data_IF_188209924787
#
_entry.id   IF_188209924787
#
_cell.length_a   1.000
_cell.length_b   1.000
_cell.length_c   1.000
_cell.angle_alpha   90.00
_cell.angle_beta   90.00
_cell.angle_gamma   90.00
#
_symmetry.space_group_name_H-M   'P 1'
#
loop_
_entity.id
_entity.type
_entity.pdbx_description
1 polymer ?
#
# COMPACT_ATOMS: atom_id res chain seq x y z
N UNK A 1 -92.36 6.81 -1.36
CA UNK A 1 -91.09 6.09 -2.43
C UNK A 1 -90.45 7.69 -2.80
N UNK A 2 -89.14 7.32 -2.74
CA UNK A 2 -88.85 8.45 -3.91
C UNK A 2 -87.52 9.25 -2.68
N UNK A 3 -86.55 8.98 -2.35
CA UNK A 3 -85.55 9.86 -2.06
C UNK A 3 -84.40 10.17 -2.58
N UNK A 4 -84.28 11.36 -2.66
CA UNK A 4 -82.92 12.33 -3.64
C UNK A 4 -82.09 12.59 -2.70
N UNK A 5 -80.88 11.60 -2.98
CA UNK A 5 -79.33 11.83 -2.66
C UNK A 5 -78.87 13.23 -2.68
N UNK A 6 -77.92 14.24 -2.34
CA UNK A 6 -77.51 15.17 -2.64
C UNK A 6 -75.81 14.37 -2.55
N UNK A 7 -75.44 14.20 -3.95
CA UNK A 7 -74.12 13.88 -3.80
C UNK A 7 -72.97 15.18 -3.48
N UNK A 8 -72.25 14.89 -2.47
CA UNK A 8 -70.98 15.91 -2.43
C UNK A 8 -69.61 15.00 -3.21
N UNK A 9 -68.96 15.58 -3.83
CA UNK A 9 -68.11 15.17 -4.41
C UNK A 9 -66.90 15.66 -3.32
N UNK A 10 -66.45 14.63 -2.41
CA UNK A 10 -65.14 15.19 -1.62
C UNK A 10 -63.68 14.93 -2.40
N UNK A 11 -63.46 15.97 -2.71
CA UNK A 11 -62.02 16.30 -3.20
C UNK A 11 -60.92 15.66 -2.34
N UNK A 12 -60.46 14.81 -2.13
CA UNK A 12 -59.13 14.78 -1.81
C UNK A 12 -58.04 15.11 -2.12
N UNK A 13 -57.58 16.74 -1.40
CA UNK A 13 -56.39 16.72 -1.35
C UNK A 13 -55.45 16.01 -0.84
N UNK A 14 -54.52 15.11 -2.09
CA UNK A 14 -53.56 14.47 -1.67
C UNK A 14 -52.33 15.61 -1.41
N UNK A 15 -51.89 15.96 -0.38
CA UNK A 15 -50.77 16.86 -0.24
C UNK A 15 -49.47 15.66 -0.05
N UNK A 16 -48.88 15.56 -1.35
CA UNK A 16 -47.42 15.07 -1.04
C UNK A 16 -46.01 15.57 -0.51
N UNK A 17 -46.53 15.17 1.09
CA UNK A 17 -45.19 16.34 2.02
C UNK A 17 -43.77 15.62 0.88
N UNK A 18 -43.33 16.09 0.53
CA UNK A 18 -41.75 16.11 0.05
C UNK A 18 -41.46 16.48 1.18
N UNK A 19 -40.72 15.65 2.32
CA UNK A 19 -40.39 15.31 3.63
C UNK A 19 -38.43 15.48 2.44
N UNK A 20 -37.57 17.10 2.58
CA UNK A 20 -36.28 17.15 2.65
C UNK A 20 -35.06 15.52 3.28
N UNK A 21 -34.88 14.81 2.17
CA UNK A 21 -34.06 13.85 2.18
C UNK A 21 -32.63 14.29 2.60
N UNK A 22 -32.35 14.98 3.95
CA UNK A 22 -31.12 14.92 4.05
C UNK A 22 -30.08 14.05 3.71
N UNK A 23 -29.64 14.56 2.58
CA UNK A 23 -28.59 13.76 1.78
C UNK A 23 -27.14 13.90 2.36
N UNK A 24 -26.66 12.85 4.00
CA UNK A 24 -25.45 13.05 3.86
C UNK A 24 -24.31 12.97 2.95
N UNK A 25 -24.61 13.48 2.14
CA UNK A 25 -22.92 13.46 0.61
C UNK A 25 -22.27 13.21 1.44
N UNK A 26 -21.37 13.15 2.80
CA UNK A 26 -20.40 13.15 3.64
C UNK A 26 -20.35 11.72 3.75
N UNK A 27 -19.90 10.60 3.69
CA UNK A 27 -19.71 9.52 4.30
C UNK A 27 -18.97 9.77 5.69
N UNK A 28 -19.24 8.89 6.42
CA UNK A 28 -18.87 9.09 8.34
C UNK A 28 -17.29 9.04 8.35
N UNK A 29 -16.53 10.32 8.65
CA UNK A 29 -15.18 10.30 8.69
C UNK A 29 -14.94 9.57 9.88
N UNK A 30 -15.69 9.03 10.69
CA UNK A 30 -15.27 8.22 11.81
C UNK A 30 -14.62 6.80 11.47
N UNK A 31 -13.70 6.59 12.12
CA UNK A 31 -12.77 5.25 11.66
C UNK A 31 -13.72 4.72 12.58
N UNK A 32 -12.92 3.24 11.49
CA UNK A 32 -13.68 2.09 11.50
C UNK A 32 -13.21 0.49 12.15
N UNK A 33 -13.73 0.46 12.57
CA UNK A 33 -13.01 -1.43 12.98
C UNK A 33 -12.85 -2.45 11.52
N UNK A 34 -11.48 -2.91 12.16
CA UNK A 34 -11.24 -3.46 11.08
C UNK A 34 -10.88 -5.13 11.55
N UNK A 35 -11.90 -6.34 10.56
CA UNK A 35 -11.78 -8.05 10.97
C UNK A 35 -10.86 -8.20 10.62
N UNK A 36 -9.99 -8.56 11.51
CA UNK A 36 -8.56 -9.68 12.14
C UNK A 36 -8.63 -10.68 12.24
N UNK A 37 -9.92 -11.75 12.38
CA UNK A 37 -10.27 -12.55 12.75
C UNK A 37 -9.18 -14.01 11.49
N UNK A 38 -8.70 -13.50 10.66
CA UNK A 38 -7.70 -14.43 10.21
C UNK A 38 -6.11 -14.69 10.15
N UNK A 39 -6.15 -13.80 10.85
CA UNK A 39 -4.79 -13.02 11.39
C UNK A 39 -4.25 -14.04 13.05
N UNK A 40 -3.34 -14.21 12.62
CA UNK A 40 -2.44 -14.65 13.79
C UNK A 40 -2.55 -14.04 15.31
N UNK A 41 -3.28 -14.14 16.25
CA UNK A 41 -3.38 -12.98 17.23
C UNK A 41 -2.19 -12.77 17.99
N UNK A 42 -1.57 -11.28 18.30
CA UNK A 42 -0.78 -10.62 18.40
C UNK A 42 -0.98 -10.85 20.00
N UNK A 43 -1.68 -11.03 21.06
CA UNK A 43 -1.75 -10.84 22.30
C UNK A 43 -1.51 -9.81 22.93
N UNK A 44 -1.82 -8.91 24.25
CA UNK A 44 -1.77 -7.39 24.36
C UNK A 44 -0.56 -7.46 24.81
N UNK A 45 0.27 -7.75 24.39
CA UNK A 45 1.76 -7.00 24.32
C UNK A 45 2.35 -6.52 22.95
N UNK A 46 2.63 -5.19 23.30
CA UNK A 46 2.96 -4.08 22.05
C UNK A 46 4.00 -4.67 21.11
N UNK A 47 3.71 -4.94 19.79
CA UNK A 47 5.43 -5.04 19.33
C UNK A 47 5.63 -3.69 18.47
N UNK A 48 7.45 -3.70 18.57
CA UNK A 48 7.68 -2.77 18.23
C UNK A 48 8.25 -2.74 17.15
N UNK A 49 8.11 -4.48 16.09
CA UNK A 49 8.35 -4.49 14.79
C UNK A 49 6.77 -4.95 14.25
N UNK A 50 6.92 -4.93 12.79
CA UNK A 50 5.19 -5.55 12.14
C UNK A 50 6.14 -7.02 12.23
N UNK A 51 5.04 -7.98 12.98
CA UNK A 51 5.26 -9.38 13.17
C UNK A 51 4.74 -10.27 11.57
N UNK A 52 3.69 -9.64 11.19
CA UNK A 52 3.00 -9.71 9.72
C UNK A 52 4.10 -9.35 8.10
N UNK A 53 5.30 -8.86 8.74
CA UNK A 53 5.69 -8.83 7.25
C UNK A 53 5.76 -9.55 6.06
N UNK A 54 5.40 -9.52 4.74
CA UNK A 54 5.53 -10.61 3.65
C UNK A 54 4.32 -11.23 3.91
N UNK A 55 3.10 -10.91 4.93
CA UNK A 55 2.19 -12.49 5.69
C UNK A 55 0.81 -12.02 4.09
N UNK A 56 0.52 -13.02 3.32
CA UNK A 56 -0.12 -12.41 2.09
C UNK A 56 -1.87 -12.08 2.63
N UNK A 57 -1.61 -12.46 3.84
CA UNK A 57 -3.46 -12.37 4.30
C UNK A 57 -3.59 -11.03 5.53
N UNK A 58 -2.61 -10.87 6.16
CA UNK A 58 -2.35 -9.26 6.57
C UNK A 58 -2.19 -8.18 5.35
N UNK A 59 -1.78 -8.98 4.38
CA UNK A 59 -1.73 -7.56 3.21
C UNK A 59 -2.88 -7.46 2.60
N UNK A 60 -3.52 -8.82 2.66
CA UNK A 60 -5.07 -8.60 2.01
C UNK A 60 -6.03 -8.08 2.97
N UNK A 61 -6.28 -8.20 4.22
CA UNK A 61 -6.88 -7.11 5.44
C UNK A 61 -6.02 -6.39 5.55
N UNK A 62 -4.72 -5.77 5.48
CA UNK A 62 -4.48 -4.16 5.31
C UNK A 62 -4.45 -3.72 4.28
N UNK A 63 -5.08 -4.02 3.26
CA UNK A 63 -5.22 -3.22 2.03
C UNK A 63 -6.83 -2.60 1.99
N UNK A 64 -7.87 -3.94 2.85
CA UNK A 64 -9.15 -3.16 2.84
C UNK A 64 -9.14 -2.30 3.84
N UNK A 65 -8.48 -2.62 4.94
CA UNK A 65 -8.83 -1.72 5.96
C UNK A 65 -7.80 0.04 5.54
N UNK A 66 -6.59 -0.50 4.87
CA UNK A 66 -6.38 1.61 4.15
C UNK A 66 -7.00 2.12 3.74
N UNK A 67 -7.94 1.29 2.64
CA UNK A 67 -8.72 1.92 1.51
C UNK A 67 -9.78 2.56 2.43
N UNK A 68 -9.98 1.78 3.71
CA UNK A 68 -11.41 2.12 4.42
C UNK A 68 -11.52 3.63 5.30
N UNK A 69 -9.82 3.11 6.30
CA UNK A 69 -9.73 4.21 7.02
C UNK A 69 -8.61 5.25 6.84
N UNK A 70 -7.61 5.10 5.47
CA UNK A 70 -6.59 6.08 5.93
C UNK A 70 -6.58 6.22 4.06
N UNK A 71 -7.00 5.90 2.92
CA UNK A 71 -6.86 6.70 1.67
C UNK A 71 -7.21 7.87 1.02
N UNK A 72 -8.45 8.22 2.32
CA UNK A 72 -9.08 9.71 1.83
C UNK A 72 -7.52 10.76 1.96
N UNK A 73 -6.85 10.41 2.71
CA UNK A 73 -5.65 11.36 3.27
C UNK A 73 -4.91 11.27 2.55
N UNK A 74 -4.12 9.88 2.73
CA UNK A 74 -2.95 9.44 2.42
C UNK A 74 -3.26 8.94 0.78
N UNK A 75 -4.06 9.14 0.28
CA UNK A 75 -4.25 8.71 -1.00
C UNK A 75 -4.74 7.29 -0.82
N UNK A 76 -5.22 7.09 -2.72
CA UNK A 76 -4.98 5.55 -3.30
C UNK A 76 -3.52 4.96 -3.50
N UNK A 77 -3.76 3.57 -2.54
CA UNK A 77 -2.46 3.37 -3.02
C UNK A 77 -1.33 3.48 -2.01
N UNK A 78 -1.64 4.41 -1.43
CA UNK A 78 -0.88 5.69 -0.62
C UNK A 78 0.08 6.63 -1.26
N UNK A 79 -0.91 6.84 -2.38
CA UNK A 79 0.06 8.12 -3.19
C UNK A 79 -0.74 9.33 -2.83
N UNK A 80 -0.02 10.24 -2.33
CA UNK A 80 -0.48 11.32 -1.74
C UNK A 80 -0.62 12.24 -2.90
N UNK A 81 -1.87 13.20 -2.79
CA UNK A 81 -2.34 14.25 -3.38
C UNK A 81 -2.24 15.33 -2.66
N UNK A 82 -1.56 15.68 -1.72
CA UNK A 82 -0.89 16.73 -0.48
C UNK A 82 -1.45 17.19 0.49
N UNK A 83 -2.76 16.38 1.09
CA UNK A 83 -3.41 16.55 2.41
C UNK A 83 -2.75 15.79 3.45
N UNK A 84 -1.73 14.66 3.12
CA UNK A 84 -1.41 14.25 4.44
C UNK A 84 0.01 13.74 3.73
N UNK A 85 0.85 13.44 4.70
CA UNK A 85 2.51 12.61 3.79
C UNK A 85 2.13 11.31 3.27
N UNK A 86 3.35 11.13 1.90
CA UNK A 86 3.39 10.06 1.25
C UNK A 86 3.75 8.68 2.05
N UNK A 87 2.60 7.90 2.24
CA UNK A 87 3.26 7.09 3.75
C UNK A 87 3.95 5.80 2.08
N UNK A 88 4.10 6.21 1.43
CA UNK A 88 5.43 4.79 0.72
C UNK A 88 6.99 5.61 0.92
N UNK A 89 6.89 6.32 1.63
CA UNK A 89 8.16 7.12 1.90
C UNK A 89 8.72 6.55 3.10
N UNK A 90 7.86 5.56 4.18
CA UNK A 90 8.04 5.43 5.39
C UNK A 90 9.69 4.03 5.35
N UNK A 91 10.54 4.42 5.91
CA UNK A 91 11.34 3.29 5.68
C UNK A 91 11.13 2.37 6.41
N UNK A 92 11.98 1.15 6.04
CA UNK A 92 11.21 -0.22 6.53
C UNK A 92 12.55 -0.70 7.74
N UNK A 93 11.74 -0.44 8.75
CA UNK A 93 12.71 -0.36 9.50
C UNK A 93 12.34 -0.30 11.56
N UNK A 94 12.48 -0.60 12.13
CA UNK A 94 11.95 -0.64 13.54
C UNK A 94 11.75 0.29 14.19
N UNK A 95 12.40 1.78 14.07
CA UNK A 95 12.24 3.10 14.31
C UNK A 95 11.22 3.67 13.98
N UNK A 96 10.77 3.72 12.55
CA UNK A 96 9.59 3.78 11.54
C UNK A 96 8.37 2.75 12.11
N UNK A 97 8.44 1.64 12.47
CA UNK A 97 7.44 0.77 12.75
C UNK A 97 6.85 1.54 14.30
N UNK A 98 7.63 1.58 15.07
CA UNK A 98 7.46 2.14 16.25
C UNK A 98 6.99 3.73 16.21
N UNK A 99 7.24 4.44 15.25
CA UNK A 99 6.76 5.61 14.53
C UNK A 99 4.84 5.42 14.13
N UNK A 100 5.32 4.92 13.19
CA UNK A 100 3.75 4.33 12.73
C UNK A 100 3.00 4.39 13.02
N UNK A 101 3.21 3.33 14.39
CA UNK A 101 2.66 2.43 15.31
C UNK A 101 1.84 3.60 16.07
N UNK A 102 2.89 4.20 16.93
CA UNK A 102 2.32 5.28 17.97
C UNK A 102 1.93 6.34 17.13
N UNK A 103 1.44 6.72 15.87
CA UNK A 103 1.53 7.90 15.15
C UNK A 103 -0.23 7.39 15.09
N UNK A 104 -0.56 6.38 14.12
CA UNK A 104 -2.17 6.06 13.76
C UNK A 104 -2.75 6.02 15.45
N UNK A 105 -2.08 5.44 16.68
CA UNK A 105 -3.12 5.23 17.94
C UNK A 105 -3.21 6.70 18.31
N UNK A 106 -2.61 7.40 18.06
CA UNK A 106 -2.22 8.49 18.76
C UNK A 106 -3.02 10.15 18.19
N UNK A 107 -3.21 9.88 16.71
CA UNK A 107 -3.53 10.51 15.90
C UNK A 107 -2.26 12.35 15.79
N UNK A 108 -2.83 12.95 15.17
CA UNK A 108 -1.90 13.99 14.98
C UNK A 108 -2.70 15.18 15.02
N UNK A 109 -2.82 16.17 16.67
CA UNK A 109 -3.88 17.71 16.93
C UNK A 109 -2.68 18.56 16.58
N UNK A 110 -2.95 19.77 16.67
CA UNK A 110 -2.15 20.82 16.57
C UNK A 110 -2.97 21.98 16.46
N UNK A 111 -3.33 22.97 17.44
CA UNK A 111 -3.62 24.04 18.15
C UNK A 111 -5.50 23.71 18.17
N UNK A 112 -5.45 22.84 18.72
CA UNK A 112 -6.68 22.02 19.20
C UNK A 112 -7.49 21.44 17.39
N UNK A 113 -6.80 21.43 16.29
CA UNK A 113 -6.92 20.81 14.52
C UNK A 113 -6.79 19.70 14.77
N UNK A 114 -7.14 18.70 14.30
CA UNK A 114 -7.05 17.18 14.15
C UNK A 114 -6.83 17.04 12.60
N UNK A 115 -5.44 17.25 12.79
CA UNK A 115 -4.63 16.57 11.21
C UNK A 115 -4.60 14.94 10.77
N UNK A 116 -4.87 14.70 11.64
CA UNK A 116 -4.78 12.71 11.99
C UNK A 116 -5.19 12.28 12.95
N UNK A 117 -6.70 11.44 12.65
CA UNK A 117 -7.65 10.99 13.75
C UNK A 117 -7.11 10.00 14.60
N UNK A 118 -7.01 10.08 15.87
CA UNK A 118 -6.73 9.28 16.72
C UNK A 118 -7.27 8.06 16.27
N UNK A 119 -6.67 6.40 16.53
CA UNK A 119 -7.27 4.69 15.89
C UNK A 119 -7.22 4.41 17.53
N UNK A 120 -6.44 4.67 18.44
CA UNK A 120 -6.37 4.05 19.89
C UNK A 120 -8.05 3.70 20.19
N UNK A 121 -7.82 2.01 20.21
CA UNK A 121 -9.55 1.62 21.13
C UNK A 121 -10.34 1.37 19.86
N UNK A 122 -10.29 1.77 18.80
CA UNK A 122 -11.08 1.61 17.43
C UNK A 122 -10.25 0.50 16.19
N UNK A 123 -8.64 0.88 16.03
CA UNK A 123 -7.65 -0.30 15.32
C UNK A 123 -7.32 -1.39 16.72
N UNK A 124 -7.50 -2.65 16.61
CA UNK A 124 -6.13 -3.77 17.07
C UNK A 124 -5.14 -3.43 16.75
N UNK A 125 -3.90 -3.91 17.25
CA UNK A 125 -2.70 -4.42 17.30
C UNK A 125 -2.29 -4.92 15.98
N UNK A 126 -3.51 -5.83 15.44
CA UNK A 126 -3.06 -6.91 14.50
C UNK A 126 -3.50 -5.74 12.84
N UNK A 127 -4.74 -5.19 13.23
CA UNK A 127 -5.23 -4.23 11.85
C UNK A 127 -4.46 -2.98 11.76
N UNK A 128 -3.51 -2.58 12.98
CA UNK A 128 -2.18 -1.52 12.82
C UNK A 128 -1.34 -2.36 12.12
N UNK A 129 -0.89 -3.81 12.25
CA UNK A 129 0.44 -4.30 11.46
C UNK A 129 -0.19 -4.81 10.04
N UNK A 130 -1.46 -5.17 9.95
CA UNK A 130 -2.00 -5.25 8.29
C UNK A 130 -1.85 -4.45 7.57
N UNK A 131 -2.37 -3.24 8.30
CA UNK A 131 -2.05 -1.44 7.41
C UNK A 131 -0.49 -1.96 6.90
N UNK A 132 0.13 -1.79 7.65
CA UNK A 132 1.86 -1.40 7.89
C UNK A 132 2.14 -2.43 7.02
N UNK A 133 1.21 -3.81 7.19
CA UNK A 133 2.02 -4.97 6.10
C UNK A 133 1.72 -4.22 4.36
N UNK A 134 0.40 -3.64 4.15
CA UNK A 134 -0.02 -3.63 2.81
C UNK A 134 1.18 -1.95 2.63
N UNK A 135 1.42 -1.24 3.73
CA UNK A 135 2.28 -0.25 3.43
C UNK A 135 3.68 -0.27 2.51
N UNK A 136 4.00 -2.05 3.32
CA UNK A 136 5.55 -2.00 3.12
C UNK A 136 5.22 -2.70 1.67
N UNK A 137 4.11 -3.03 0.88
CA UNK A 137 4.12 -3.42 -0.30
C UNK A 137 4.13 -2.29 -0.98
N UNK A 138 3.86 -1.14 -0.96
CA UNK A 138 3.78 0.40 -1.37
C UNK A 138 4.70 0.91 -1.55
N UNK A 139 5.99 0.65 -0.19
CA UNK A 139 6.90 1.44 -0.08
C UNK A 139 7.66 1.79 -1.62
N UNK A 140 7.76 2.99 -1.91
CA UNK A 140 8.59 3.85 -2.93
C UNK A 140 10.63 4.34 -1.95
N UNK A 141 10.89 2.90 -2.56
CA UNK A 141 12.27 3.20 -2.41
C UNK A 141 12.96 4.42 -2.76
N UNK A 142 13.27 5.88 -1.79
CA UNK A 142 14.21 6.99 -2.00
C UNK A 142 15.65 5.93 -2.18
N UNK A 143 16.38 6.30 -3.42
CA UNK A 143 17.56 5.72 -3.80
C UNK A 143 18.45 5.31 -2.25
N UNK A 144 17.95 4.15 -2.22
CA UNK A 144 19.27 3.47 -0.70
C UNK A 144 20.52 3.91 -1.04
N UNK A 145 21.06 3.76 0.05
CA UNK A 145 23.15 3.83 -0.06
C UNK A 145 23.20 2.75 -1.28
N UNK A 146 24.12 2.95 -1.85
CA UNK A 146 24.77 1.66 -2.97
C UNK A 146 25.41 0.78 -2.08
N UNK A 147 26.15 0.79 -0.88
CA UNK A 147 26.18 -0.44 0.36
C UNK A 147 24.96 -1.12 0.53
N UNK A 148 23.86 -0.19 0.90
CA UNK A 148 22.83 -1.53 0.79
C UNK A 148 22.09 -2.12 -0.03
N UNK A 149 22.10 -1.70 -1.55
CA UNK A 149 21.42 -1.99 -2.78
C UNK A 149 22.10 -3.26 -2.94
N UNK A 150 23.98 -3.04 -3.16
CA UNK A 150 25.29 -4.46 -3.56
C UNK A 150 24.78 -5.28 -2.05
N UNK A 151 24.25 -4.39 -1.24
CA UNK A 151 24.32 -6.36 0.06
C UNK A 151 22.73 -6.79 -0.35
N UNK A 152 21.90 -6.10 -0.57
CA UNK A 152 20.58 -6.94 -0.89
C UNK A 152 20.55 -7.93 -2.14
N UNK A 153 21.26 -7.71 -3.21
CA UNK A 153 21.81 -8.22 -4.25
C UNK A 153 22.55 -9.50 -3.84
N UNK A 154 23.72 -9.45 -3.08
CA UNK A 154 24.47 -10.13 -2.99
C UNK A 154 23.51 -11.18 -2.07
N UNK A 155 22.93 -10.54 -1.36
CA UNK A 155 22.10 -11.76 -0.28
C UNK A 155 21.02 -12.68 -1.15
N UNK A 156 20.24 -11.97 -1.93
CA UNK A 156 19.47 -12.34 -3.36
C UNK A 156 20.13 -12.93 -3.87
N UNK A 157 21.43 -13.47 -3.68
CA UNK A 157 22.23 -14.09 -5.29
C UNK A 157 22.23 -14.01 -6.21
N UNK A 158 22.18 -12.24 -6.58
CA UNK A 158 22.17 -11.85 -8.16
C UNK A 158 23.37 -11.19 -8.27
N UNK A 159 24.67 -11.10 -7.50
CA UNK A 159 25.90 -11.18 -7.92
C UNK A 159 26.97 -12.04 -8.27
N UNK A 160 26.00 -13.33 -7.69
CA UNK A 160 26.75 -14.12 -8.27
C UNK A 160 26.59 -14.52 -10.30
N UNK A 161 26.20 -14.02 -10.53
CA UNK A 161 25.90 -13.56 -11.87
C UNK A 161 26.09 -11.89 -12.92
N UNK A 162 25.50 -11.27 -12.03
CA UNK A 162 25.19 -9.84 -12.39
C UNK A 162 26.70 -8.84 -11.17
N UNK A 163 27.16 -8.07 -12.22
CA UNK A 163 28.06 -6.79 -11.05
C UNK A 163 27.32 -5.70 -11.43
N UNK A 164 27.90 -4.65 -10.39
CA UNK A 164 27.10 -3.25 -11.27
C UNK A 164 27.86 -2.76 -12.34
N UNK A 165 28.88 -2.39 -12.39
CA UNK A 165 29.51 -1.77 -13.11
C UNK A 165 30.35 -2.89 -14.70
N UNK A 166 30.24 -4.14 -14.28
CA UNK A 166 31.27 -5.09 -15.06
C UNK A 166 30.23 -6.27 -15.14
N UNK A 167 30.51 -6.40 -16.88
CA UNK A 167 29.61 -7.40 -17.79
C UNK A 167 30.30 -9.11 -17.35
N UNK A 168 29.64 -9.28 -16.82
CA UNK A 168 29.90 -11.30 -16.05
C UNK A 168 28.89 -12.39 -17.53
N UNK A 169 28.50 -13.07 -16.41
CA UNK A 169 27.44 -13.87 -16.67
C UNK A 169 26.34 -12.96 -17.28
N UNK A 170 25.98 -12.42 -16.78
CA UNK A 170 24.42 -11.37 -16.86
C UNK A 170 25.45 -9.77 -17.10
N UNK A 171 24.24 -9.00 -17.94
CA UNK A 171 25.12 -7.72 -17.60
C UNK A 171 24.84 -7.24 -16.81
N UNK A 172 26.41 -5.91 -16.70
CA UNK A 172 26.32 -5.39 -15.70
C UNK A 172 25.17 -3.94 -15.30
N UNK A 173 24.60 -3.80 -14.19
CA UNK A 173 23.40 -2.99 -13.94
C UNK A 173 23.30 -1.58 -14.24
N UNK A 174 24.59 -1.47 -14.38
CA UNK A 174 24.71 -0.12 -15.12
C UNK A 174 24.25 -0.37 -16.89
N UNK A 175 24.42 -1.15 -17.09
CA UNK A 175 24.30 -1.59 -18.78
C UNK A 175 22.46 -1.42 -19.01
N UNK A 176 22.21 -2.43 -17.80
CA UNK A 176 20.64 -2.61 -17.81
C UNK A 176 20.06 -1.37 -17.83
N UNK A 177 20.74 -0.23 -16.49
CA UNK A 177 19.98 1.06 -16.66
C UNK A 177 19.95 1.74 -18.16
N UNK A 178 20.66 2.10 -18.92
CA UNK A 178 21.37 2.52 -20.10
C UNK A 178 20.55 2.03 -20.77
N UNK A 179 20.39 0.47 -21.23
CA UNK A 179 19.32 0.23 -22.04
C UNK A 179 17.93 0.66 -21.92
N UNK A 180 17.49 0.42 -20.98
CA UNK A 180 15.91 0.70 -20.04
C UNK A 180 15.50 2.41 -20.35
N UNK A 181 17.08 3.29 -19.93
CA UNK A 181 16.56 4.79 -19.09
C UNK A 181 15.29 5.32 -19.71
N UNK A 182 14.82 5.29 -20.94
CA UNK A 182 13.52 5.63 -21.42
C UNK A 182 12.47 5.04 -21.67
N UNK A 183 12.27 3.66 -21.07
CA UNK A 183 11.65 2.84 -21.09
C UNK A 183 10.82 3.04 -19.48
N UNK A 184 9.56 4.28 -19.75
CA UNK A 184 8.89 4.43 -18.66
C UNK A 184 8.32 3.02 -17.66
N UNK A 185 8.10 1.32 -18.61
CA UNK A 185 7.71 0.71 -18.01
C UNK A 185 8.91 -0.32 -17.79
N UNK A 186 10.12 0.20 -17.65
CA UNK A 186 11.27 -0.82 -16.91
C UNK A 186 11.24 -1.55 -16.14
N UNK A 187 10.96 -0.87 -15.21
CA UNK A 187 10.79 -1.56 -14.30
C UNK A 187 9.76 -2.55 -13.53
N UNK A 188 8.45 -1.83 -14.49
CA UNK A 188 7.43 -3.51 -14.49
C UNK A 188 8.10 -4.51 -15.15
N UNK A 189 8.71 -4.01 -16.50
CA UNK A 189 8.86 -5.66 -17.54
C UNK A 189 10.31 -6.02 -16.90
N UNK A 190 11.04 -5.84 -16.10
CA UNK A 190 12.12 -6.17 -15.39
C UNK A 190 11.86 -6.90 -14.59
N UNK A 191 10.72 -6.52 -13.82
CA UNK A 191 10.48 -7.56 -12.36
C UNK A 191 9.45 -8.46 -12.91
N UNK A 192 8.69 -8.53 -13.88
CA UNK A 192 8.54 -9.83 -14.41
C UNK A 192 9.08 -10.08 -14.84
N UNK A 193 10.47 -9.88 -15.89
CA UNK A 193 10.99 -11.06 -16.49
C UNK A 193 12.37 -11.55 -15.58
N UNK A 194 12.55 -11.25 -14.42
CA UNK A 194 13.56 -11.34 -12.75
C UNK A 194 12.55 -12.78 -12.61
N UNK A 195 11.43 -12.41 -12.13
CA UNK A 195 10.39 -13.08 -11.73
C UNK A 195 10.26 -14.73 -12.58
N UNK A 196 10.08 -14.21 -14.32
CA UNK A 196 10.02 -15.54 -14.94
C UNK A 196 10.98 -16.08 -15.54
N UNK A 197 12.09 -15.35 -15.37
CA UNK A 197 13.08 -15.60 -15.71
C UNK A 197 13.40 -15.05 -17.39
N UNK A 198 14.09 -16.16 -18.18
CA UNK A 198 14.25 -15.70 -19.53
C UNK A 198 15.23 -15.72 -20.15
N UNK A 199 15.64 -15.73 -21.65
CA UNK A 199 16.78 -15.54 -22.54
C UNK A 199 16.74 -14.19 -23.91
N UNK A 200 17.64 -14.34 -24.72
CA UNK A 200 17.54 -13.21 -25.94
C UNK A 200 17.47 -11.96 -25.55
N UNK A 201 17.79 -11.13 -24.42
CA UNK A 201 17.83 -9.97 -24.21
C UNK A 201 19.52 -9.06 -24.26
N UNK A 202 19.83 -10.54 -23.98
CA UNK A 202 21.55 -9.72 -23.15
C UNK A 202 22.84 -11.44 -23.50
N UNK A 203 21.95 -12.18 -24.58
CA UNK A 203 23.34 -12.90 -24.46
C UNK A 203 21.93 -14.42 -24.48
N UNK A 204 22.58 -15.82 -24.89
CA UNK A 204 22.17 -16.79 -25.07
C UNK A 204 22.30 -17.59 -23.59
N UNK A 205 22.94 -17.00 -22.68
CA UNK A 205 22.94 -17.46 -21.26
C UNK A 205 20.74 -17.27 -20.99
N UNK A 206 20.14 -17.80 -20.43
CA UNK A 206 19.04 -17.89 -19.68
C UNK A 206 19.06 -17.59 -18.57
N UNK A 207 18.38 -16.27 -17.61
CA UNK A 207 18.70 -16.13 -16.44
C UNK A 207 17.68 -16.42 -16.07
N UNK A 208 17.88 -17.53 -14.57
CA UNK A 208 16.91 -18.64 -14.02
C UNK A 208 15.65 -17.39 -13.08
N UNK A 209 14.55 -18.17 -13.45
CA UNK A 209 13.71 -17.41 -11.88
C UNK A 209 13.94 -16.86 -11.19
N UNK A 210 13.90 -15.83 -10.55
CA UNK A 210 14.11 -15.17 -8.62
C UNK A 210 12.90 -16.01 -7.91
N UNK A 211 12.41 -17.28 -8.04
CA UNK A 211 11.06 -17.46 -7.34
C UNK A 211 11.49 -17.04 -5.76
N UNK A 212 12.40 -17.96 -5.45
CA UNK A 212 12.80 -18.14 -4.11
C UNK A 212 13.23 -16.08 -3.40
N UNK A 213 13.40 -15.33 -3.84
CA UNK A 213 13.24 -14.23 -3.49
C UNK A 213 12.04 -13.10 -3.20
N UNK A 214 12.06 -12.71 -1.93
CA UNK A 214 10.64 -12.20 -2.13
C UNK A 214 10.42 -10.86 -3.05
N UNK A 215 8.75 -10.67 -3.65
CA UNK A 215 8.49 -10.50 -4.58
C UNK A 215 8.63 -8.72 -4.17
N UNK A 216 8.53 -8.42 -2.80
CA UNK A 216 9.40 -7.39 -2.57
C UNK A 216 11.10 -6.54 -2.80
N UNK A 217 11.49 -7.56 -2.53
CA UNK A 217 13.14 -7.10 -2.64
C UNK A 217 13.46 -7.65 -4.28
N UNK A 218 12.77 -8.45 -4.94
CA UNK A 218 12.87 -8.31 -6.45
C UNK A 218 12.59 -6.81 -6.78
N UNK A 219 11.52 -5.94 -6.24
CA UNK A 219 11.13 -4.96 -6.88
C UNK A 219 12.13 -3.66 -6.44
N UNK A 220 12.46 -3.19 -5.28
CA UNK A 220 13.47 -3.24 -4.97
C UNK A 220 14.95 -3.25 -5.55
N UNK A 221 15.40 -3.99 -5.73
CA UNK A 221 16.67 -4.32 -6.54
C UNK A 221 16.39 -3.91 -8.13
N UNK A 222 15.11 -4.15 -8.49
CA UNK A 222 14.85 -3.17 -10.14
C UNK A 222 14.91 -2.31 -10.04
N UNK A 223 14.26 -1.69 -9.27
CA UNK A 223 14.32 -0.17 -9.11
C UNK A 223 15.37 0.63 -9.10
N UNK A 224 16.41 0.40 -8.09
CA UNK A 224 17.43 0.70 -8.07
C UNK A 224 18.34 0.17 -9.15
N UNK A 225 18.68 -0.79 -9.89
CA UNK A 225 18.94 -1.20 -11.28
C UNK A 225 18.17 -0.09 -12.28
N UNK A 226 17.32 0.12 -12.53
CA UNK A 226 16.63 1.15 -13.20
C UNK A 226 17.21 2.52 -13.35
N UNK A 227 17.03 2.73 -11.54
CA UNK A 227 17.37 4.24 -11.58
C UNK A 227 19.30 4.51 -11.62
N UNK A 228 20.05 3.59 -12.01
CA UNK A 228 21.36 3.70 -12.35
C UNK A 228 22.08 2.88 -11.45
N UNK A 229 21.93 1.96 -10.56
CA UNK A 229 22.96 0.94 -9.84
C UNK A 229 23.92 2.32 -9.10
N UNK A 230 23.16 3.07 -8.72
CA UNK A 230 23.81 4.36 -8.05
C UNK A 230 23.59 4.52 -6.40
#
# INVERSE_FOLDING_TARGET
MHAKIRTFTLLTLMASLLLPILARAHGDVTPQAVDVSTLKPLGDQKRDENPYRGDKEAIRIGTSAYNQNCARCHGLEAISGGIAPDLRKLDIDKETDIYFRDSVLRGKVRNGAVYMPPFEGILSQEAIWSIRSYLDTRHEVAAAPVNEMEALAKKSNCLSCHAVDTRGVGPAYREVAKKYAKDKNAEAKLLAKVKKGGAGNWGKVPMPPMDSVPEYDLRTLVKWIVDGAN
#
